data_IF_463880716783
#
_entry.id   IF_463880716783
#
_cell.length_a   1.000
_cell.length_b   1.000
_cell.length_c   1.000
_cell.angle_alpha   90.00
_cell.angle_beta   90.00
_cell.angle_gamma   90.00
#
_symmetry.space_group_name_H-M   'P 1'
#
loop_
_entity.id
_entity.type
_entity.pdbx_description
1 polymer ?
#
# COMPACT_ATOMS: atom_id res chain seq x y z
N UNK A 1 -16.11 -26.88 -63.34
CA UNK A 1 -14.95 -25.24 -63.41
C UNK A 1 -14.82 -25.09 -61.92
N UNK A 2 -13.61 -24.97 -61.69
CA UNK A 2 -13.31 -24.64 -60.27
C UNK A 2 -12.92 -23.04 -60.43
N UNK A 3 -14.11 -22.41 -59.01
CA UNK A 3 -13.94 -21.23 -59.00
C UNK A 3 -12.57 -20.81 -57.98
N UNK A 4 -12.05 -19.96 -58.29
CA UNK A 4 -11.04 -19.30 -57.57
C UNK A 4 -11.13 -18.17 -56.78
N UNK A 5 -11.55 -18.40 -55.19
CA UNK A 5 -12.09 -17.07 -54.42
C UNK A 5 -10.74 -16.17 -54.80
N UNK A 6 -11.05 -15.00 -54.82
CA UNK A 6 -9.74 -14.01 -54.25
C UNK A 6 -8.79 -13.55 -53.46
N UNK A 7 -7.89 -14.39 -53.27
CA UNK A 7 -6.71 -14.11 -52.39
C UNK A 7 -6.77 -13.08 -51.26
N UNK A 8 -7.06 -11.84 -52.30
CA UNK A 8 -7.52 -10.51 -51.48
C UNK A 8 -8.44 -10.20 -50.53
N UNK A 9 -9.34 -11.09 -50.02
CA UNK A 9 -10.27 -10.75 -49.56
C UNK A 9 -9.78 -11.47 -48.15
N UNK A 10 -8.86 -12.93 -48.02
CA UNK A 10 -8.11 -13.18 -47.06
C UNK A 10 -7.52 -12.13 -46.29
N UNK A 11 -6.50 -11.37 -47.23
CA UNK A 11 -5.20 -10.55 -46.45
C UNK A 11 -6.21 -8.87 -45.61
N UNK A 12 -7.30 -8.73 -46.16
CA UNK A 12 -8.13 -7.96 -45.42
C UNK A 12 -8.71 -8.46 -44.37
N UNK A 13 -9.06 -9.26 -43.92
CA UNK A 13 -9.61 -10.25 -42.78
C UNK A 13 -8.61 -10.27 -41.49
N UNK A 14 -7.42 -10.78 -42.32
CA UNK A 14 -6.13 -10.65 -41.24
C UNK A 14 -5.55 -9.39 -40.69
N UNK A 15 -5.72 -8.39 -41.66
CA UNK A 15 -5.24 -7.03 -40.87
C UNK A 15 -6.33 -6.40 -39.95
N UNK A 16 -7.57 -7.12 -40.11
CA UNK A 16 -8.74 -6.18 -39.14
C UNK A 16 -8.82 -7.14 -37.60
N UNK A 17 -9.07 -7.93 -37.79
CA UNK A 17 -8.52 -9.46 -36.92
C UNK A 17 -6.94 -8.58 -36.25
N UNK A 18 -5.70 -8.51 -36.85
CA UNK A 18 -4.33 -8.00 -35.95
C UNK A 18 -4.71 -6.37 -35.13
N UNK A 19 -5.54 -5.95 -35.54
CA UNK A 19 -5.76 -4.25 -35.00
C UNK A 19 -7.03 -4.77 -33.80
N UNK A 20 -7.53 -5.48 -33.78
CA UNK A 20 -8.71 -5.52 -32.60
C UNK A 20 -8.17 -6.06 -31.94
N UNK A 21 -6.61 -6.93 -31.63
CA UNK A 21 -6.44 -7.60 -30.59
C UNK A 21 -5.16 -6.45 -29.99
N UNK A 22 -4.83 -5.58 -30.81
CA UNK A 22 -4.08 -4.40 -29.65
C UNK A 22 -5.00 -3.47 -28.97
N UNK A 23 -6.13 -2.92 -28.74
CA UNK A 23 -7.13 -2.25 -27.20
C UNK A 23 -7.04 -3.33 -26.34
N UNK A 24 -6.62 -4.34 -26.19
CA UNK A 24 -6.68 -4.97 -25.12
C UNK A 24 -5.75 -4.42 -24.17
N UNK A 25 -4.76 -3.90 -23.86
CA UNK A 25 -3.72 -3.31 -22.98
C UNK A 25 -4.60 -2.59 -22.09
N UNK A 26 -5.28 -3.25 -20.71
CA UNK A 26 -5.72 -2.56 -20.09
C UNK A 26 -5.30 -1.50 -19.43
N UNK A 27 -5.72 -0.35 -19.73
CA UNK A 27 -5.14 0.70 -18.71
C UNK A 27 -5.53 0.39 -17.19
N UNK A 28 -4.78 -0.10 -16.53
CA UNK A 28 -5.05 -0.38 -15.54
C UNK A 28 -5.15 1.41 -14.57
N UNK A 29 -6.99 1.35 -14.38
CA UNK A 29 -7.25 2.33 -13.72
C UNK A 29 -6.19 2.59 -12.61
N UNK A 30 -6.03 4.08 -12.35
CA UNK A 30 -5.01 4.21 -11.18
C UNK A 30 -6.23 4.18 -10.10
N UNK A 31 -5.93 3.12 -9.30
CA UNK A 31 -6.31 2.49 -7.94
C UNK A 31 -7.10 3.83 -7.00
N UNK A 32 -7.97 4.33 -6.93
CA UNK A 32 -8.39 5.17 -6.48
C UNK A 32 -8.16 4.91 -4.69
N UNK A 33 -7.06 5.08 -3.98
CA UNK A 33 -6.78 4.95 -2.61
C UNK A 33 -8.19 6.00 -1.98
N UNK A 34 -8.97 5.67 -1.44
CA UNK A 34 -9.75 6.76 -0.32
C UNK A 34 -9.56 6.75 0.91
N UNK A 35 -7.94 7.40 0.91
CA UNK A 35 -7.34 7.87 1.63
C UNK A 35 -7.57 9.62 1.68
N UNK A 36 -8.41 9.95 3.49
CA UNK A 36 -8.49 11.23 3.57
C UNK A 36 -7.61 11.85 4.60
N UNK A 37 -7.05 12.68 4.67
CA UNK A 37 -6.59 13.83 3.54
C UNK A 37 -5.53 13.10 2.20
N UNK A 38 -5.33 13.61 1.19
CA UNK A 38 -5.26 13.00 0.22
C UNK A 38 -3.62 12.68 0.15
N UNK A 39 -2.68 11.88 0.34
CA UNK A 39 -1.26 11.62 0.19
C UNK A 39 -0.70 12.52 -0.27
N UNK A 40 0.49 13.34 -0.27
CA UNK A 40 1.33 14.17 -1.77
C UNK A 40 1.31 13.05 -2.32
N UNK A 41 1.92 12.17 -2.21
CA UNK A 41 2.50 10.75 -3.04
C UNK A 41 2.18 9.68 -2.55
N UNK A 42 2.20 8.76 -3.66
CA UNK A 42 1.78 7.14 -3.24
C UNK A 42 1.97 6.51 -4.65
N UNK A 43 2.53 5.49 -4.76
CA UNK A 43 2.74 4.44 -5.70
C UNK A 43 2.24 2.75 -4.93
N UNK A 44 1.67 2.49 -6.08
CA UNK A 44 0.91 1.10 -5.78
C UNK A 44 1.56 -0.25 -6.67
N UNK A 45 2.03 -1.27 -5.90
CA UNK A 45 2.34 -2.32 -6.58
C UNK A 45 2.97 -3.34 -5.35
N UNK A 46 3.81 -4.24 -5.89
CA UNK A 46 4.37 -5.61 -4.98
C UNK A 46 3.37 -6.40 -4.42
N UNK A 47 3.73 -7.64 -3.90
CA UNK A 47 2.47 -8.45 -3.06
C UNK A 47 1.97 -7.64 -1.95
N UNK A 48 0.62 -8.36 -1.72
CA UNK A 48 -0.14 -7.30 -0.78
C UNK A 48 0.92 -7.85 0.76
N UNK A 49 0.43 -7.26 1.42
CA UNK A 49 0.56 -7.80 2.93
C UNK A 49 -0.70 -7.93 3.81
N UNK A 50 -0.38 -9.29 4.13
CA UNK A 50 -1.79 -9.86 4.53
C UNK A 50 -1.24 -10.24 6.29
N UNK A 51 -2.36 -9.85 6.84
CA UNK A 51 -2.44 -9.95 8.34
C UNK A 51 -3.32 -11.31 8.70
N UNK A 52 -2.92 -12.20 9.15
CA UNK A 52 -4.09 -13.05 10.30
C UNK A 52 -4.61 -12.77 11.71
N UNK A 53 -4.70 -13.87 12.13
CA UNK A 53 -5.47 -13.41 13.80
C UNK A 53 -4.35 -12.77 14.41
N UNK A 54 -2.55 -12.34 14.11
CA UNK A 54 -1.89 -11.74 14.90
C UNK A 54 -1.16 -11.16 13.97
N UNK A 55 -0.43 -9.56 14.75
CA UNK A 55 0.51 -9.03 14.04
C UNK A 55 1.07 -8.18 15.29
N UNK A 56 2.93 -8.12 15.17
CA UNK A 56 3.46 -7.26 16.79
C UNK A 56 3.66 -5.80 15.49
N UNK A 57 3.11 -4.88 16.08
CA UNK A 57 4.08 -3.37 16.43
C UNK A 57 4.94 -3.41 17.18
N UNK A 58 5.78 -2.72 16.27
CA UNK A 58 7.29 -2.37 16.78
C UNK A 58 7.29 -0.99 16.84
N UNK A 59 7.40 -0.57 18.08
CA UNK A 59 7.80 1.13 18.07
C UNK A 59 8.70 1.41 19.33
N UNK A 60 9.07 2.53 18.84
CA UNK A 60 10.39 3.27 19.95
C UNK A 60 9.87 3.44 21.07
N UNK A 61 10.49 3.33 22.26
CA UNK A 61 9.97 3.30 23.72
C UNK A 61 9.43 4.77 24.43
N UNK A 62 9.63 6.00 23.13
CA UNK A 62 9.33 7.62 23.71
C UNK A 62 7.74 7.16 24.08
N UNK A 63 7.18 7.84 25.22
CA UNK A 63 5.55 7.83 25.36
C UNK A 63 4.73 7.47 24.09
N UNK A 64 5.09 8.73 23.38
CA UNK A 64 4.17 9.30 22.17
C UNK A 64 4.06 8.02 20.86
N UNK A 65 5.23 7.60 20.78
CA UNK A 65 5.66 6.13 19.74
C UNK A 65 4.87 4.99 20.37
N UNK A 66 5.02 4.78 21.45
CA UNK A 66 4.25 4.07 22.32
C UNK A 66 2.47 3.81 22.12
N UNK A 67 2.21 5.22 22.49
CA UNK A 67 0.79 5.82 22.35
C UNK A 67 0.24 5.63 20.85
N UNK A 68 1.26 6.03 19.86
CA UNK A 68 0.74 5.81 18.68
C UNK A 68 0.73 4.33 18.10
N UNK A 69 1.53 3.29 18.95
CA UNK A 69 1.13 2.03 18.51
C UNK A 69 -0.14 1.49 19.50
N UNK A 70 -0.01 1.93 20.50
CA UNK A 70 -1.33 0.80 20.81
C UNK A 70 -2.22 1.69 20.33
N UNK A 71 -2.62 2.90 20.05
CA UNK A 71 -3.97 3.70 19.24
C UNK A 71 -3.92 2.66 17.87
N UNK A 72 -3.28 2.18 17.34
CA UNK A 72 -3.23 1.52 16.34
C UNK A 72 -3.59 0.03 16.88
N UNK A 73 -3.27 -0.81 17.85
CA UNK A 73 -3.44 -2.28 17.94
C UNK A 73 -4.91 -2.16 18.52
N UNK A 74 -4.91 -1.35 19.08
CA UNK A 74 -6.87 -1.17 19.88
C UNK A 74 -7.85 -1.17 18.65
N UNK A 75 -7.47 -0.38 17.72
CA UNK A 75 -7.70 -0.25 15.91
C UNK A 75 -8.28 -1.69 15.29
N UNK A 76 -7.08 -2.25 15.17
CA UNK A 76 -7.10 -3.43 14.66
C UNK A 76 -7.75 -4.67 15.72
N UNK A 77 -7.46 -4.66 17.06
CA UNK A 77 -8.59 -5.26 17.83
C UNK A 77 -10.00 -5.38 17.42
N UNK A 78 -10.27 -3.87 17.56
CA UNK A 78 -11.72 -3.45 17.58
C UNK A 78 -12.49 -3.44 16.72
N UNK A 79 -12.04 -3.27 15.24
CA UNK A 79 -12.71 -3.13 14.02
C UNK A 79 -12.47 -4.36 13.22
N UNK A 80 -11.35 -4.78 13.58
CA UNK A 80 -10.67 -6.03 12.32
C UNK A 80 -10.91 -7.42 13.09
N UNK A 81 -10.72 -7.31 14.21
CA UNK A 81 -10.81 -8.41 15.39
C UNK A 81 -9.18 -8.83 15.33
N UNK A 82 -8.15 -8.19 14.73
CA UNK A 82 -7.20 -8.41 14.56
C UNK A 82 -6.01 -8.66 15.89
N UNK A 83 -5.60 -9.87 16.36
CA UNK A 83 -4.44 -9.88 17.62
C UNK A 83 -3.64 -8.81 17.75
N UNK A 84 -3.38 -7.19 18.10
CA UNK A 84 -1.82 -6.94 17.37
C UNK A 84 -1.45 -6.59 19.48
N UNK A 85 0.12 -7.08 19.34
CA UNK A 85 1.03 -6.62 20.52
C UNK A 85 1.65 -5.78 20.02
N UNK A 86 2.26 -4.93 21.01
CA UNK A 86 3.38 -3.88 20.86
C UNK A 86 4.45 -4.80 21.61
N UNK A 87 5.23 -4.25 20.92
CA UNK A 87 6.64 -5.12 21.22
C UNK A 87 7.97 -4.07 20.71
N UNK A 88 9.26 -4.71 21.36
CA UNK A 88 10.46 -4.23 20.77
C UNK A 88 11.44 -4.87 19.67
N UNK A 89 10.37 -5.79 19.17
CA UNK A 89 10.96 -6.56 18.18
C UNK A 89 9.84 -7.54 17.00
N UNK A 90 10.50 -7.03 15.93
CA UNK A 90 9.23 -7.81 15.13
C UNK A 90 9.14 -9.31 14.92
N UNK A 91 8.47 -9.56 14.81
CA UNK A 91 8.49 -11.48 14.56
C UNK A 91 7.36 -11.62 13.29
N UNK A 92 8.13 -12.73 12.70
CA UNK A 92 7.14 -13.16 11.50
C UNK A 92 6.78 -11.41 10.19
N UNK A 93 5.57 -11.58 9.93
CA UNK A 93 4.78 -10.23 9.64
C UNK A 93 4.73 -9.06 10.76
N UNK A 94 4.75 -7.46 10.42
CA UNK A 94 4.87 -7.30 11.33
C UNK A 94 4.72 -5.52 10.93
N UNK A 95 4.06 -4.41 11.78
CA UNK A 95 3.84 -3.33 11.40
C UNK A 95 5.08 -2.24 12.58
N UNK A 96 5.53 -1.73 11.23
CA UNK A 96 6.90 -0.90 12.11
C UNK A 96 6.54 0.38 12.16
N UNK A 97 6.65 1.04 13.23
CA UNK A 97 6.96 2.61 13.77
C UNK A 97 8.07 2.95 14.34
N UNK A 98 9.05 4.35 13.46
CA UNK A 98 9.52 4.43 13.65
C UNK A 98 9.73 5.82 13.34
N UNK A 99 10.51 6.57 14.21
CA UNK A 99 10.34 7.95 14.48
C UNK A 99 12.24 8.05 13.92
N UNK A 100 12.43 8.84 12.70
CA UNK A 100 13.84 8.48 12.55
C UNK A 100 14.45 9.97 12.49
N UNK A 101 13.94 11.15 13.35
CA UNK A 101 14.80 12.34 12.98
C UNK A 101 15.24 13.40 11.73
N UNK A 102 15.23 12.13 10.86
CA UNK A 102 15.45 12.35 9.13
C UNK A 102 14.69 13.08 8.51
N UNK A 103 14.92 14.16 7.18
CA UNK A 103 13.62 14.34 6.37
C UNK A 103 13.05 15.02 6.92
N UNK A 104 13.43 15.88 7.87
CA UNK A 104 12.76 16.65 8.74
C UNK A 104 12.47 18.25 7.67
N UNK A 105 13.19 18.71 6.80
CA UNK A 105 13.53 19.84 5.65
C UNK A 105 11.79 19.17 4.77
N UNK A 106 12.23 18.18 4.15
CA UNK A 106 11.48 17.57 3.01
C UNK A 106 9.89 17.57 3.72
N UNK A 107 9.56 16.66 4.62
CA UNK A 107 8.29 16.77 5.54
C UNK A 107 7.92 17.04 6.76
N UNK A 108 8.64 18.18 7.05
CA UNK A 108 8.46 18.77 8.29
C UNK A 108 8.01 17.84 9.49
N UNK A 109 7.55 18.64 10.49
CA UNK A 109 7.12 17.86 11.63
C UNK A 109 5.72 16.80 11.59
N UNK A 110 5.09 17.01 10.59
CA UNK A 110 4.18 16.19 10.56
C UNK A 110 4.08 15.68 9.40
N UNK A 111 5.00 15.22 8.37
CA UNK A 111 4.68 14.80 7.61
C UNK A 111 5.33 12.86 7.67
N UNK A 112 5.00 11.91 6.93
CA UNK A 112 5.08 10.24 7.27
C UNK A 112 5.33 9.87 5.91
N UNK A 113 6.03 8.72 5.81
CA UNK A 113 6.25 7.70 5.20
C UNK A 113 5.44 6.29 5.06
N UNK A 114 4.57 5.88 4.36
CA UNK A 114 4.28 3.95 4.63
C UNK A 114 5.35 3.83 3.88
N UNK A 115 5.45 2.70 3.89
CA UNK A 115 6.23 1.53 2.75
C UNK A 115 5.71 -0.11 3.32
N UNK A 116 5.06 -0.63 2.24
CA UNK A 116 4.07 -1.84 2.01
C UNK A 116 5.29 -3.23 1.73
N UNK A 117 5.66 -4.18 2.09
CA UNK A 117 5.98 -4.82 1.58
C UNK A 117 5.14 -6.45 2.19
N UNK A 118 5.49 -7.20 1.24
CA UNK A 118 4.54 -8.78 2.55
C UNK A 118 4.55 -9.34 3.28
N UNK A 119 6.02 -8.89 4.05
CA UNK A 119 6.37 -9.13 5.49
C UNK A 119 6.34 -7.56 6.47
N UNK A 120 6.36 -6.84 5.62
CA UNK A 120 6.42 -5.56 6.83
C UNK A 120 5.42 -4.26 6.53
N UNK A 121 5.16 -3.68 7.02
CA UNK A 121 4.09 -2.63 6.54
C UNK A 121 4.93 -1.27 7.30
N UNK A 122 5.76 -0.77 6.93
CA UNK A 122 6.54 0.74 7.69
C UNK A 122 6.20 2.09 7.60
N UNK A 123 6.37 2.63 8.74
CA UNK A 123 5.75 3.94 8.99
C UNK A 123 7.03 4.88 9.59
N UNK A 124 7.27 5.46 8.61
CA UNK A 124 8.72 6.24 9.45
C UNK A 124 7.87 7.90 9.62
N UNK A 125 8.72 8.42 10.47
CA UNK A 125 8.48 9.99 10.47
C UNK A 125 9.68 10.98 11.20
N UNK A 126 9.92 12.20 10.64
CA UNK A 126 10.65 12.83 11.23
C UNK A 126 10.45 13.24 12.77
N UNK A 127 9.07 13.45 13.57
CA UNK A 127 8.65 13.48 14.84
C UNK A 127 7.68 12.74 15.38
N UNK A 128 7.23 12.81 16.17
CA UNK A 128 5.91 12.18 16.90
C UNK A 128 4.94 12.34 16.28
N UNK A 129 4.19 13.83 15.80
CA UNK A 129 3.35 14.23 15.28
C UNK A 129 3.36 13.75 13.94
N UNK A 130 4.01 13.18 12.96
CA UNK A 130 3.85 12.80 12.38
C UNK A 130 4.30 11.32 12.29
N UNK A 131 4.79 10.73 12.80
CA UNK A 131 3.99 9.14 13.44
C UNK A 131 2.92 9.09 13.45
N UNK A 132 2.40 9.79 14.54
CA UNK A 132 0.64 9.33 14.56
C UNK A 132 -0.20 9.36 13.22
N UNK A 133 0.45 10.77 12.46
CA UNK A 133 -1.06 10.41 11.49
C UNK A 133 -0.37 9.26 10.18
N UNK A 134 0.85 9.38 10.31
CA UNK A 134 0.80 7.75 9.58
C UNK A 134 0.17 6.76 10.21
N UNK A 135 -0.17 6.18 11.64
CA UNK A 135 -0.95 5.82 12.00
C UNK A 135 -2.30 5.81 11.83
N UNK A 136 -2.75 6.87 11.64
CA UNK A 136 -4.28 7.42 11.22
C UNK A 136 -3.93 7.17 9.92
N UNK A 137 -3.71 7.34 9.18
CA UNK A 137 -3.61 6.70 7.53
C UNK A 137 -3.65 5.43 7.50
N UNK A 138 -2.52 4.74 8.03
CA UNK A 138 -2.63 3.35 8.52
C UNK A 138 -3.75 2.57 8.70
N UNK A 139 -5.00 2.94 8.81
CA UNK A 139 -6.03 2.92 10.03
C UNK A 139 -7.31 2.50 8.47
N UNK A 140 -7.14 3.50 7.51
CA UNK A 140 -8.01 3.78 6.25
C UNK A 140 -7.37 3.19 5.68
N UNK A 141 -6.21 2.40 5.58
CA UNK A 141 -5.46 1.14 4.58
C UNK A 141 -5.82 -0.29 5.00
N UNK A 142 -6.02 -0.65 6.45
CA UNK A 142 -6.15 -2.07 6.77
C UNK A 142 -8.20 -1.77 6.65
#
# INVERSE_FOLDING_TARGET
MKTAQPLFFRKKILFIVALALSAQLGAAQPADLAILPQPKEFSLGGPAFTINDRVTIVAGSAAEDQFAAQDLAEFMLRELGVEAVVGARSEGVSIILRRTGKDKKTLGGEGYRISVSAKEFEITAPAAAGLFYGVQTAKQLF
#
